data_IF_066018758788
#
_entry.id   IF_066018758788
#
_cell.length_a   1.000
_cell.length_b   1.000
_cell.length_c   1.000
_cell.angle_alpha   90.00
_cell.angle_beta   90.00
_cell.angle_gamma   90.00
#
_symmetry.space_group_name_H-M   'P 1'
#
loop_
_entity.id
_entity.type
_entity.pdbx_description
1 polymer ?
#
# COMPACT_ATOMS: atom_id res chain seq x y z
N UNK A 1 -7.58 -18.51 7.22
CA UNK A 1 -6.57 -17.62 6.55
C UNK A 1 -7.21 -17.31 5.44
N UNK A 2 -7.77 -17.80 4.83
CA UNK A 2 -8.92 -17.12 3.63
C UNK A 2 -9.85 -16.50 3.92
N UNK A 3 -10.72 -16.46 5.26
CA UNK A 3 -11.72 -15.26 5.47
C UNK A 3 -10.97 -14.56 5.84
N UNK A 4 -9.71 -13.91 6.70
CA UNK A 4 -9.44 -12.96 7.24
C UNK A 4 -9.14 -12.02 6.05
N UNK A 5 -8.23 -12.59 4.45
CA UNK A 5 -7.92 -12.43 3.69
C UNK A 5 -8.74 -11.74 2.65
N UNK A 6 -9.81 -12.17 2.51
CA UNK A 6 -11.30 -11.69 2.23
C UNK A 6 -11.77 -10.59 2.62
N UNK A 7 -11.37 -10.53 3.99
CA UNK A 7 -12.09 -9.26 4.66
C UNK A 7 -11.02 -8.37 4.14
N UNK A 8 -9.62 -8.19 4.11
CA UNK A 8 -8.73 -7.18 4.39
C UNK A 8 -8.98 -6.91 2.27
N UNK A 9 -9.23 -7.69 2.04
CA UNK A 9 -9.39 -7.04 0.34
C UNK A 9 -10.55 -6.38 0.27
N UNK A 10 -11.79 -6.84 0.58
CA UNK A 10 -12.79 -6.14 0.71
C UNK A 10 -12.94 -4.67 1.18
N UNK A 11 -11.76 -4.48 2.27
CA UNK A 11 -11.98 -3.31 2.87
C UNK A 11 -10.73 -2.38 2.27
N UNK A 12 -10.07 -2.89 1.37
CA UNK A 12 -8.96 -2.60 0.20
C UNK A 12 -9.79 -1.80 -0.68
N UNK A 13 -10.76 -2.52 -1.65
CA UNK A 13 -11.15 -2.31 -2.86
C UNK A 13 -12.50 -1.27 -2.28
N UNK A 14 -12.96 -1.90 -0.95
CA UNK A 14 -13.78 -0.50 -0.65
C UNK A 14 -13.60 1.05 -0.41
N UNK A 15 -12.17 1.11 -0.28
CA UNK A 15 -11.41 2.05 -0.04
C UNK A 15 -10.86 2.87 -1.40
N UNK A 16 -11.08 1.88 -2.11
CA UNK A 16 -10.66 2.30 -4.11
C UNK A 16 -12.04 2.69 -4.30
N UNK A 17 -13.44 2.81 -4.29
CA UNK A 17 -14.30 2.61 -4.65
C UNK A 17 -14.60 3.90 -4.12
N UNK A 18 -14.78 4.02 -2.62
CA UNK A 18 -15.15 5.18 -2.21
C UNK A 18 -14.23 6.73 -2.32
N UNK A 19 -12.80 6.25 -2.20
CA UNK A 19 -11.83 7.82 -3.04
C UNK A 19 -11.64 8.23 -4.05
N UNK A 20 -11.52 6.67 -4.95
CA UNK A 20 -10.80 6.83 -6.27
C UNK A 20 -12.32 6.85 -7.41
N UNK A 21 -13.16 6.41 -6.89
CA UNK A 21 -14.23 5.95 -7.62
C UNK A 21 -14.68 4.92 -8.97
N UNK A 22 -13.72 3.83 -7.89
CA UNK A 22 -13.48 2.62 -9.04
C UNK A 22 -15.11 1.76 -8.88
N UNK A 23 -15.83 1.83 -9.47
CA UNK A 23 -17.07 0.99 -10.17
C UNK A 23 -17.08 -0.49 -10.58
N UNK A 24 -17.57 -1.25 -10.42
CA UNK A 24 -18.15 -2.52 -11.41
C UNK A 24 -18.55 -2.25 -12.64
N UNK A 25 -17.98 -3.15 -13.48
CA UNK A 25 -17.37 -3.91 -13.61
C UNK A 25 -15.61 -3.43 -13.42
N UNK A 26 -14.93 -3.94 -12.55
CA UNK A 26 -13.41 -3.60 -12.43
C UNK A 26 -12.76 -3.91 -13.62
N UNK A 27 -12.29 -2.68 -14.25
CA UNK A 27 -11.66 -2.81 -15.59
C UNK A 27 -10.01 -3.06 -15.39
N UNK A 28 -9.37 -4.40 -15.90
CA UNK A 28 -8.13 -4.85 -15.60
C UNK A 28 -7.08 -5.26 -16.46
N UNK A 29 -6.04 -4.73 -16.21
CA UNK A 29 -4.87 -4.95 -17.43
C UNK A 29 -4.40 -5.64 -17.10
N UNK A 30 -3.94 -6.95 -17.76
CA UNK A 30 -3.16 -8.32 -17.51
C UNK A 30 -1.91 -8.26 -19.03
N UNK A 31 -0.46 -8.25 -17.83
CA UNK A 31 0.09 -8.64 -18.55
C UNK A 31 0.61 -10.06 -19.51
N UNK A 32 1.79 -9.77 -19.93
CA UNK A 32 1.91 -10.82 -20.90
C UNK A 32 2.32 -12.21 -19.81
N UNK A 33 3.26 -11.49 -18.94
CA UNK A 33 3.94 -12.69 -17.93
C UNK A 33 2.90 -13.35 -17.44
N UNK A 34 2.14 -12.81 -16.80
CA UNK A 34 0.84 -13.02 -16.10
C UNK A 34 0.26 -14.02 -16.54
N UNK A 35 -0.55 -14.19 -17.95
CA UNK A 35 -0.56 -15.10 -18.79
C UNK A 35 -0.18 -16.22 -18.52
N UNK A 36 1.49 -16.15 -18.94
CA UNK A 36 1.98 -17.08 -19.26
C UNK A 36 2.02 -18.04 -17.59
N UNK A 37 1.97 -17.14 -16.62
CA UNK A 37 2.59 -17.64 -14.99
C UNK A 37 0.89 -18.74 -14.92
N UNK A 38 0.02 -18.21 -15.36
CA UNK A 38 -1.69 -18.15 -14.80
C UNK A 38 -1.64 -19.44 -15.77
N UNK A 39 -1.35 -19.73 -16.77
CA UNK A 39 -1.26 -20.80 -17.75
C UNK A 39 -0.35 -22.35 -17.32
N UNK A 40 1.09 -22.00 -17.05
CA UNK A 40 1.60 -23.35 -16.21
C UNK A 40 1.24 -23.19 -14.79
N UNK A 41 0.44 -22.09 -13.86
CA UNK A 41 -0.06 -22.89 -12.93
C UNK A 41 -1.43 -23.90 -12.92
N UNK A 42 -2.04 -23.48 -13.81
CA UNK A 42 -3.38 -23.78 -14.29
C UNK A 42 -4.31 -23.03 -13.50
N UNK A 43 -4.39 -21.87 -13.51
CA UNK A 43 -5.13 -21.05 -12.93
C UNK A 43 -6.61 -20.26 -14.24
N UNK A 44 -7.10 -20.44 -13.36
CA UNK A 44 -8.55 -20.01 -14.23
C UNK A 44 -8.42 -18.34 -13.93
N UNK A 45 -7.96 -17.80 -14.17
CA UNK A 45 -7.69 -16.00 -14.47
C UNK A 45 -8.79 -14.90 -13.78
N UNK A 46 -9.85 -15.26 -14.59
CA UNK A 46 -11.28 -14.62 -14.46
C UNK A 46 -11.89 -14.60 -12.79
N UNK A 47 -11.91 -15.81 -12.82
CA UNK A 47 -12.36 -17.21 -11.47
C UNK A 47 -11.95 -16.43 -10.27
N UNK A 48 -10.07 -16.89 -10.51
CA UNK A 48 -9.40 -16.02 -9.33
C UNK A 48 -9.77 -14.59 -9.32
N UNK A 49 -9.83 -14.15 -10.06
CA UNK A 49 -9.70 -12.31 -9.95
C UNK A 49 -11.06 -11.62 -9.29
N UNK A 50 -11.97 -12.17 -9.92
CA UNK A 50 -13.43 -12.38 -9.17
C UNK A 50 -13.49 -12.58 -7.94
N UNK A 51 -12.77 -13.33 -7.43
CA UNK A 51 -12.31 -14.26 -6.21
C UNK A 51 -12.32 -12.73 -5.29
N UNK A 52 -10.72 -12.41 -5.76
CA UNK A 52 -9.44 -11.31 -5.03
C UNK A 52 -10.19 -9.77 -5.11
N UNK A 53 -11.18 -9.52 -5.68
CA UNK A 53 -11.64 -8.20 -5.84
C UNK A 53 -12.59 -8.26 -5.41
N UNK A 54 -14.00 -9.46 -5.47
CA UNK A 54 -15.07 -9.59 -4.77
C UNK A 54 -16.10 -8.50 -5.17
N UNK A 55 -16.27 -8.69 -7.03
CA UNK A 55 -17.05 -8.03 -7.79
C UNK A 55 -16.51 -8.78 -9.30
N UNK A 56 -17.71 -7.77 -9.96
CA UNK A 56 -17.46 -8.40 -11.58
C UNK A 56 -16.23 -7.62 -12.53
N UNK A 57 -15.38 -8.23 -12.84
CA UNK A 57 -14.06 -8.25 -13.39
C UNK A 57 -14.66 -8.13 -14.53
N UNK A 58 -13.67 -7.29 -15.13
CA UNK A 58 -13.77 -7.07 -16.95
C UNK A 58 -11.90 -7.01 -17.48
N UNK A 59 -11.87 -8.58 -17.47
CA UNK A 59 -9.71 -7.99 -17.94
C UNK A 59 -9.81 -8.01 -19.15
N UNK A 60 -8.59 -6.81 -19.52
CA UNK A 60 -8.57 -6.84 -20.54
C UNK A 60 -6.74 -6.44 -20.97
N UNK A 61 -6.07 -6.54 -22.38
CA UNK A 61 -4.93 -7.16 -22.62
C UNK A 61 -4.85 -5.58 -23.63
N UNK A 62 -3.50 -5.27 -23.52
CA UNK A 62 -3.19 -4.06 -24.28
C UNK A 62 -2.52 -4.91 -25.73
N UNK A 63 -2.81 -4.15 -26.84
CA UNK A 63 -2.09 -4.45 -28.10
C UNK A 63 -0.66 -4.67 -27.69
N UNK A 64 0.27 -4.01 -26.86
CA UNK A 64 1.43 -4.26 -27.14
C UNK A 64 1.64 -5.64 -26.50
N UNK A 65 0.95 -5.68 -25.25
CA UNK A 65 1.42 -7.08 -23.79
C UNK A 65 0.97 -8.21 -25.16
N UNK A 66 -0.25 -8.08 -26.05
CA UNK A 66 -0.56 -9.14 -26.37
C UNK A 66 1.11 -9.76 -28.06
N UNK A 67 0.99 -8.55 -28.25
CA UNK A 67 2.06 -8.64 -28.94
C UNK A 67 3.67 -9.31 -28.75
N UNK A 68 4.09 -8.92 -27.36
CA UNK A 68 5.33 -9.57 -26.70
C UNK A 68 4.59 -11.10 -26.76
N UNK A 69 3.82 -11.25 -26.13
CA UNK A 69 3.21 -12.91 -26.26
C UNK A 69 3.39 -13.67 -27.74
N UNK A 70 2.90 -13.06 -28.65
CA UNK A 70 3.55 -13.55 -30.13
C UNK A 70 4.75 -13.79 -30.28
N UNK A 71 5.82 -12.95 -29.81
CA UNK A 71 7.13 -13.04 -30.09
C UNK A 71 7.83 -14.40 -29.35
N UNK A 72 7.04 -14.69 -28.42
CA UNK A 72 7.40 -15.39 -26.98
C UNK A 72 7.64 -16.56 -28.14
N UNK A 73 6.17 -17.07 -29.15
CA UNK A 73 6.22 -17.89 -30.30
C UNK A 73 5.14 -19.05 -29.74
N UNK A 74 5.56 -20.07 -30.72
CA UNK A 74 3.94 -21.45 -29.97
C UNK A 74 4.14 -21.89 -28.59
N UNK A 75 5.36 -22.29 -28.63
CA UNK A 75 5.60 -22.77 -26.69
C UNK A 75 4.30 -22.29 -26.07
N UNK A 76 4.16 -20.71 -25.90
CA UNK A 76 3.20 -20.15 -25.28
C UNK A 76 1.84 -20.06 -25.71
N UNK A 77 1.49 -20.66 -27.29
CA UNK A 77 0.19 -20.64 -27.51
C UNK A 77 -1.04 -20.87 -26.52
N UNK A 78 -1.27 -21.76 -25.51
CA UNK A 78 -2.41 -21.91 -24.64
C UNK A 78 -2.43 -20.53 -23.63
N UNK A 79 -1.34 -19.26 -24.03
CA UNK A 79 -1.09 -18.61 -22.64
C UNK A 79 -1.87 -17.34 -23.75
N UNK A 80 -1.56 -17.42 -25.27
CA UNK A 80 -2.38 -16.56 -26.11
C UNK A 80 -3.56 -16.50 -26.48
N UNK A 81 -4.12 -17.72 -26.33
CA UNK A 81 -5.62 -18.26 -26.43
C UNK A 81 -6.29 -17.92 -25.16
N UNK A 82 -5.33 -18.05 -24.05
CA UNK A 82 -6.03 -16.97 -22.98
C UNK A 82 -6.19 -15.73 -23.30
N UNK A 83 -5.45 -15.13 -23.70
CA UNK A 83 -5.03 -13.65 -23.99
C UNK A 83 -6.32 -12.88 -25.09
N UNK A 84 -6.84 -13.92 -25.94
CA UNK A 84 -7.41 -13.70 -27.35
C UNK A 84 -8.85 -13.79 -26.11
N UNK A 85 -9.48 -14.05 -25.34
CA UNK A 85 -10.44 -14.11 -24.55
C UNK A 85 -10.50 -12.94 -23.99
N UNK A 86 -9.53 -11.92 -23.91
CA UNK A 86 -9.92 -11.10 -22.94
C UNK A 86 -10.27 -9.55 -24.13
N UNK A 87 -10.67 -8.80 -23.59
CA UNK A 87 -10.87 -7.15 -24.10
C UNK A 87 -10.21 -6.88 -24.42
N UNK A 88 -9.47 -6.68 -26.03
CA UNK A 88 -8.41 -6.09 -26.09
C UNK A 88 -8.48 -4.41 -26.24
N UNK A 89 -7.63 -3.74 -25.16
CA UNK A 89 -7.61 -2.37 -24.87
C UNK A 89 -6.36 -1.80 -26.27
N UNK A 90 -6.75 -0.80 -27.41
CA UNK A 90 -6.01 -0.36 -28.13
C UNK A 90 -5.06 0.50 -27.16
N UNK A 91 -3.70 0.43 -27.44
CA UNK A 91 -2.84 1.50 -27.12
C UNK A 91 -1.98 2.17 -28.33
N UNK A 92 -1.93 3.60 -28.06
CA UNK A 92 -1.57 4.72 -28.82
C UNK A 92 0.22 4.58 -29.76
N UNK A 93 -0.08 3.68 -29.56
CA UNK A 93 1.69 3.20 -30.08
C UNK A 93 2.23 2.55 -31.50
N UNK A 94 2.75 3.40 -32.06
CA UNK A 94 2.96 3.00 -33.83
C UNK A 94 3.80 2.02 -33.93
N UNK A 95 4.59 1.13 -33.12
CA UNK A 95 5.35 0.20 -32.86
C UNK A 95 4.79 -0.42 -31.26
N UNK A 96 5.13 -2.06 -31.39
CA UNK A 96 4.91 -2.96 -30.36
C UNK A 96 6.31 -2.38 -29.19
N UNK A 97 5.90 -1.16 -28.35
CA UNK A 97 6.80 -1.42 -27.26
C UNK A 97 6.81 -2.31 -26.29
N UNK A 98 8.04 -2.49 -25.55
CA UNK A 98 7.47 -3.43 -23.66
C UNK A 98 6.48 -3.02 -23.37
N UNK A 99 6.04 -4.55 -22.80
CA UNK A 99 4.41 -4.68 -21.91
C UNK A 99 4.66 -3.63 -20.93
N UNK A 100 5.54 -3.70 -20.44
CA UNK A 100 5.98 -2.65 -19.02
C UNK A 100 5.60 -1.10 -18.96
N UNK A 101 6.26 -0.64 -20.42
CA UNK A 101 6.54 0.49 -20.55
C UNK A 101 4.49 1.19 -21.13
N UNK A 102 4.67 -0.05 -22.19
CA UNK A 102 2.78 0.54 -22.57
C UNK A 102 1.96 0.80 -20.94
N UNK A 103 1.82 -0.90 -20.19
CA UNK A 103 1.03 -0.45 -19.36
C UNK A 103 1.34 1.10 -18.03
N UNK A 104 2.33 1.63 -18.22
CA UNK A 104 2.81 2.55 -17.40
C UNK A 104 2.38 3.67 -17.91
N UNK A 105 2.00 3.78 -19.24
CA UNK A 105 1.93 4.60 -20.35
C UNK A 105 0.35 5.10 -20.34
N UNK A 106 -0.21 3.80 -20.40
CA UNK A 106 -1.88 3.44 -20.19
C UNK A 106 -2.25 4.36 -19.28
N UNK A 107 -1.32 3.88 -17.78
CA UNK A 107 -2.23 4.40 -16.79
C UNK A 107 -1.46 5.73 -16.25
N UNK A 108 -1.02 6.39 -16.54
CA UNK A 108 0.22 7.51 -16.27
C UNK A 108 0.14 7.91 -15.00
N UNK A 109 0.04 9.21 -14.74
CA UNK A 109 0.48 9.55 -13.20
C UNK A 109 -0.73 9.69 -12.30
N UNK A 110 -1.76 9.69 -12.82
CA UNK A 110 -3.08 9.56 -12.05
C UNK A 110 -4.03 8.89 -12.54
N UNK A 111 -4.12 7.68 -13.48
CA UNK A 111 -4.94 6.41 -13.63
C UNK A 111 -5.98 7.07 -13.81
N UNK A 112 -6.32 7.73 -14.97
CA UNK A 112 -8.26 8.20 -14.96
C UNK A 112 -9.26 7.41 -15.24
N UNK A 113 -8.56 6.24 -16.06
CA UNK A 113 -9.27 5.34 -15.83
C UNK A 113 -9.53 4.62 -15.34
N UNK A 114 -8.98 3.98 -14.05
CA UNK A 114 -9.33 3.67 -13.06
C UNK A 114 -8.82 2.44 -13.07
N UNK A 115 -8.02 1.69 -13.84
CA UNK A 115 -7.54 0.10 -14.01
C UNK A 115 -6.72 -0.09 -12.51
N UNK A 116 -6.92 -1.53 -12.70
CA UNK A 116 -6.80 -2.61 -12.01
C UNK A 116 -5.24 -3.16 -12.47
N UNK A 117 -3.78 -3.07 -12.24
CA UNK A 117 -3.43 -3.72 -13.34
C UNK A 117 -2.94 -4.79 -12.35
N UNK A 118 -2.57 -6.17 -13.32
CA UNK A 118 -2.16 -7.38 -12.87
C UNK A 118 -0.82 -7.83 -13.44
N UNK A 119 0.09 -7.50 -12.94
CA UNK A 119 1.81 -7.96 -13.01
C UNK A 119 1.92 -8.49 -12.68
N UNK A 120 3.02 -9.31 -13.23
CA UNK A 120 4.50 -9.92 -12.33
C UNK A 120 5.74 -9.71 -12.25
N UNK A 121 5.91 -8.75 -13.81
CA UNK A 121 7.00 -7.72 -13.53
C UNK A 121 7.29 -6.74 -11.90
N UNK A 122 8.61 -6.92 -11.86
CA UNK A 122 9.03 -6.12 -10.35
C UNK A 122 8.98 -4.96 -10.50
N UNK A 123 9.80 -4.77 -11.86
CA UNK A 123 10.17 -3.21 -12.01
C UNK A 123 8.84 -2.22 -12.54
N UNK A 124 7.89 -3.13 -13.43
CA UNK A 124 6.73 -2.16 -13.46
C UNK A 124 5.68 -2.17 -12.11
N UNK A 125 5.80 -3.34 -11.09
CA UNK A 125 4.99 -2.68 -9.52
C UNK A 125 5.78 -1.65 -8.94
N UNK A 126 7.04 -1.40 -8.99
CA UNK A 126 7.97 -0.66 -8.01
C UNK A 126 7.55 0.93 -8.60
N UNK A 127 7.39 0.96 -10.20
CA UNK A 127 6.85 2.15 -10.82
C UNK A 127 5.57 2.63 -10.69
N UNK A 128 4.70 1.73 -10.68
CA UNK A 128 3.27 1.33 -10.42
C UNK A 128 3.15 2.23 -8.71
N UNK A 129 3.82 1.72 -8.09
CA UNK A 129 3.77 1.95 -6.47
C UNK A 129 3.79 3.66 -6.02
N UNK A 130 4.60 4.26 -7.14
CA UNK A 130 4.36 5.66 -6.73
C UNK A 130 3.61 6.18 -7.55
N UNK A 131 2.81 5.76 -8.35
CA UNK A 131 1.44 6.74 -8.88
C UNK A 131 0.25 6.02 -7.68
N UNK A 132 -0.48 7.41 -7.54
CA UNK A 132 -1.52 7.18 -6.31
C UNK A 132 -2.96 6.50 -7.22
N UNK A 133 -3.70 5.94 -6.58
CA UNK A 133 -5.04 4.61 -6.83
C UNK A 133 -4.71 3.58 -7.83
N UNK A 134 -3.79 2.99 -7.56
CA UNK A 134 -3.32 1.87 -8.58
C UNK A 134 -3.75 0.56 -7.95
N UNK A 135 -4.31 -0.50 -7.88
CA UNK A 135 -4.42 -1.46 -7.33
C UNK A 135 -3.69 -2.55 -8.19
N UNK A 136 -2.95 -3.32 -7.96
CA UNK A 136 -2.12 -4.28 -8.14
C UNK A 136 -2.40 -5.44 -7.91
N UNK A 137 -2.28 -6.77 -8.38
CA UNK A 137 -2.59 -7.59 -8.34
C UNK A 137 -1.57 -8.21 -8.86
N UNK A 138 -0.72 -9.61 -8.35
CA UNK A 138 0.42 -10.88 -8.58
C UNK A 138 0.18 -11.55 -8.61
N UNK A 139 0.55 -12.62 -9.09
CA UNK A 139 0.10 -14.25 -8.69
C UNK A 139 1.42 -14.99 -7.93
N UNK A 140 1.38 -15.47 -6.67
CA UNK A 140 2.51 -16.03 -5.77
C UNK A 140 2.06 -17.39 -6.11
N UNK A 141 3.25 -18.13 -6.52
CA UNK A 141 3.17 -19.76 -6.80
C UNK A 141 1.68 -20.15 -7.57
N UNK A 142 0.42 -20.42 -6.44
CA UNK A 142 -0.43 -20.83 -7.18
C UNK A 142 -1.86 -19.58 -6.33
N UNK A 143 -1.46 -18.49 -6.01
CA UNK A 143 -2.47 -17.58 -5.58
C UNK A 143 -2.47 -16.37 -6.11
N UNK A 144 -3.00 -15.64 -6.16
CA UNK A 144 -3.84 -14.58 -6.76
C UNK A 144 -3.32 -13.68 -5.53
N UNK A 145 -2.76 -12.54 -5.31
CA UNK A 145 -2.96 -11.66 -4.31
C UNK A 145 -2.86 -10.15 -4.43
N UNK A 146 -3.95 -9.56 -4.22
CA UNK A 146 -3.90 -7.58 -4.18
C UNK A 146 -3.35 -7.63 -3.36
N UNK A 147 -2.43 -6.47 -3.83
CA UNK A 147 -0.99 -5.93 -2.67
C UNK A 147 -1.97 -4.51 -1.98
N UNK A 148 -1.50 -4.41 -0.67
CA UNK A 148 -1.53 -3.44 0.12
C UNK A 148 -1.55 -2.28 -0.30
N UNK A 149 -2.38 -0.88 -0.20
CA UNK A 149 -2.09 0.11 -0.67
C UNK A 149 -1.25 1.26 -0.80
N UNK A 150 -0.93 1.37 -2.03
CA UNK A 150 0.68 2.26 -1.99
C UNK A 150 0.80 3.20 -0.83
N UNK A 151 2.08 3.87 -0.56
CA UNK A 151 2.39 5.12 0.49
C UNK A 151 1.59 6.13 -0.13
N UNK A 152 2.01 5.95 -1.35
CA UNK A 152 1.24 7.36 -2.45
C UNK A 152 -0.34 7.37 -1.98
N UNK A 153 -1.06 6.22 -2.46
CA UNK A 153 -2.07 5.97 -2.34
C UNK A 153 -3.00 6.57 -1.08
N UNK A 154 -1.86 6.36 0.02
CA UNK A 154 -2.56 6.90 0.97
C UNK A 154 -2.35 8.13 1.25
N UNK A 155 -1.29 8.88 0.92
CA UNK A 155 -1.64 10.12 0.86
C UNK A 155 -2.23 10.69 0.24
N UNK A 156 -2.56 10.38 -0.98
CA UNK A 156 -3.07 11.17 -1.49
C UNK A 156 -4.59 11.14 -0.91
N UNK A 157 -5.15 9.56 -0.52
CA UNK A 157 -6.33 9.76 0.50
C UNK A 157 -6.39 10.73 1.84
N UNK A 158 -5.62 10.71 2.55
CA UNK A 158 -5.11 11.45 3.76
C UNK A 158 -5.16 12.96 3.41
N UNK A 159 -5.12 13.58 1.97
CA UNK A 159 -5.02 14.87 1.54
C UNK A 159 -6.26 15.39 1.41
N UNK A 160 -6.90 14.37 0.50
CA UNK A 160 -8.90 14.15 0.25
C UNK A 160 -9.62 14.36 1.59
N UNK A 161 -9.29 13.67 2.41
CA UNK A 161 -9.71 13.38 3.59
C UNK A 161 -9.61 14.68 4.51
N UNK A 162 -8.00 15.20 4.45
CA UNK A 162 -8.06 16.64 5.01
C UNK A 162 -8.83 17.97 4.79
N UNK A 163 -9.01 17.61 2.96
CA UNK A 163 -9.83 18.97 2.04
C UNK A 163 -10.76 18.79 2.48
N UNK A 164 -11.64 17.45 3.02
CA UNK A 164 -13.47 17.13 3.29
C UNK A 164 -13.62 17.57 4.29
N UNK A 165 -12.55 17.31 5.57
CA UNK A 165 -12.52 17.82 7.00
C UNK A 165 -12.48 19.32 7.19
N UNK A 166 -11.94 19.78 6.28
CA UNK A 166 -10.91 21.37 6.42
C UNK A 166 -12.11 22.17 6.21
N UNK A 167 -12.52 22.30 7.30
CA UNK A 167 -13.85 23.54 7.88
C UNK A 167 -12.67 24.46 6.84
N UNK A 168 -13.48 25.69 6.23
CA UNK A 168 -13.25 27.05 5.43
C UNK A 168 -12.54 27.66 6.56
N UNK A 169 -11.57 28.08 6.15
CA UNK A 169 -10.21 29.25 6.60
C UNK A 169 -10.76 30.06 7.72
N UNK A 170 -12.51 30.53 7.16
CA UNK A 170 -13.28 31.31 8.27
C UNK A 170 -13.91 30.75 9.60
N UNK A 171 -13.57 29.59 9.43
CA UNK A 171 -14.52 29.13 10.77
C UNK A 171 -13.23 28.87 11.50
N UNK A 172 -12.02 28.42 11.20
CA UNK A 172 -10.80 28.18 12.10
C UNK A 172 -10.31 29.33 12.62
N UNK A 173 -10.65 30.69 11.99
CA UNK A 173 -10.04 31.91 12.46
C UNK A 173 -10.98 32.54 13.30
N UNK A 174 -12.20 32.09 12.78
CA UNK A 174 -13.43 32.52 13.96
C UNK A 174 -13.74 31.01 15.63
N UNK A 175 -13.09 30.14 15.30
CA UNK A 175 -12.71 29.30 16.41
C UNK A 175 -11.40 30.25 17.12
N UNK A 176 -10.34 30.56 16.49
CA UNK A 176 -9.14 30.94 16.92
C UNK A 176 -9.77 32.42 17.93
N UNK A 177 -10.26 33.27 17.28
CA UNK A 177 -10.63 34.49 17.59
C UNK A 177 -11.70 34.22 18.64
N UNK A 178 -12.49 33.41 18.78
CA UNK A 178 -13.50 32.81 20.38
C UNK A 178 -12.62 32.09 21.31
N UNK A 179 -10.86 32.30 21.45
CA UNK A 179 -10.29 31.79 22.18
C UNK A 179 -10.37 33.31 23.05
N UNK A 180 -10.81 33.21 24.40
CA UNK A 180 -10.27 33.91 25.29
C UNK A 180 -9.00 34.08 25.59
N UNK A 181 -8.40 35.31 25.41
CA UNK A 181 -7.23 35.79 25.65
C UNK A 181 -6.51 35.39 27.27
N UNK A 182 -7.64 35.28 27.82
CA UNK A 182 -7.41 35.43 29.61
C UNK A 182 -8.08 33.99 30.16
N UNK A 183 -7.29 32.99 29.78
CA UNK A 183 -7.67 31.52 30.36
C UNK A 183 -6.28 31.71 31.25
N UNK A 184 -6.99 31.17 32.85
CA UNK A 184 -6.25 31.58 34.27
C UNK A 184 -5.44 30.10 34.28
N UNK A 185 -4.10 30.46 33.84
CA UNK A 185 -3.09 28.91 34.12
C UNK A 185 -3.69 27.93 35.15
N UNK A 186 -4.39 26.80 35.03
CA UNK A 186 -4.58 25.85 36.08
C UNK A 186 -3.42 25.85 36.35
N UNK A 187 -3.13 25.97 37.72
CA UNK A 187 -1.90 25.52 38.57
C UNK A 187 -1.86 24.02 38.55
N UNK A 188 -1.22 23.59 38.46
CA UNK A 188 -1.03 21.32 38.29
C UNK A 188 -1.41 21.31 39.76
N UNK A 189 -2.44 20.48 39.96
CA UNK A 189 -2.77 19.75 41.21
C UNK A 189 -1.32 18.58 41.52
N UNK A 190 -0.90 18.95 42.84
CA UNK A 190 -0.21 18.27 42.97
C UNK A 190 -0.14 16.53 42.69
N UNK A 191 0.81 15.44 43.11
CA UNK A 191 -0.09 13.92 43.37
C UNK A 191 -0.65 14.12 43.87
N UNK A 192 -1.97 13.27 43.76
CA UNK A 192 -3.11 12.68 44.55
C UNK A 192 -2.31 12.06 45.46
N UNK A 193 -2.22 12.41 46.74
CA UNK A 193 -2.06 11.30 47.97
C UNK A 193 -3.13 10.20 47.97
N UNK A 194 -2.49 9.19 48.50
CA UNK A 194 -3.16 7.72 48.56
C UNK A 194 -4.69 7.92 49.11
N UNK A 195 -5.77 7.37 48.58
CA UNK A 195 -6.83 7.08 48.74
C UNK A 195 -6.90 6.60 50.41
N UNK A 196 -8.16 7.73 50.68
CA UNK A 196 -7.89 7.92 52.83
C UNK A 196 -8.53 6.51 53.36
N UNK A 197 -8.56 5.64 52.15
CA UNK A 197 -9.19 3.95 52.40
C UNK A 197 -8.24 2.81 52.21
N UNK A 198 -6.77 3.22 52.20
CA UNK A 198 -5.78 2.82 52.13
C UNK A 198 -4.56 2.85 52.53
N UNK A 199 -4.59 3.63 53.99
CA UNK A 199 -3.92 3.47 55.13
C UNK A 199 -4.17 2.46 55.82
N UNK A 200 -3.52 1.26 55.97
CA UNK A 200 -3.15 -0.18 56.86
C UNK A 200 -2.70 0.91 57.83
N UNK A 201 -3.02 1.12 59.28
CA UNK A 201 -2.53 1.17 60.85
C UNK A 201 -1.12 0.71 60.56
N UNK A 202 -0.11 1.52 60.99
CA UNK A 202 1.46 1.07 61.42
C UNK A 202 0.78 0.05 62.62
N UNK A 203 2.03 -0.94 62.48
CA UNK A 203 2.05 -1.78 63.71
C UNK A 203 3.57 -1.37 64.00
N UNK A 204 3.44 -1.39 65.16
CA UNK A 204 4.39 -0.68 65.93
C UNK A 204 5.60 -2.27 66.33
N UNK A 205 6.98 -1.80 65.79
CA UNK A 205 7.90 -2.72 65.36
C UNK A 205 8.65 -3.67 66.74
N UNK A 206 9.12 -4.83 67.20
CA UNK A 206 9.83 -5.03 67.96
C UNK A 206 11.03 -5.94 67.32
N UNK A 207 12.21 -5.58 67.76
CA UNK A 207 13.31 -6.56 66.95
C UNK A 207 14.05 -7.29 67.67
N UNK A 208 14.97 -7.66 67.65
CA UNK A 208 15.54 -8.03 66.62
C UNK A 208 16.17 -9.63 66.12
N UNK A 209 17.48 -9.69 65.20
CA UNK A 209 18.10 -10.59 64.42
C UNK A 209 17.63 -11.83 64.23
N UNK A 210 18.37 -13.18 63.25
CA UNK A 210 19.05 -13.05 62.50
C UNK A 210 19.51 -14.04 61.74
N UNK A 211 20.31 -13.81 60.48
CA UNK A 211 20.95 -15.29 59.77
C UNK A 211 20.09 -15.52 58.00
N UNK A 212 21.08 -15.09 57.24
CA UNK A 212 21.51 -15.86 56.01
C UNK A 212 20.82 -17.11 55.28
N UNK A 213 21.35 -16.41 53.84
CA UNK A 213 21.24 -17.73 52.82
C UNK A 213 20.36 -17.90 51.82
N UNK A 214 20.82 -17.70 49.97
CA UNK A 214 20.97 -18.18 49.17
C UNK A 214 19.99 -18.29 48.25
N UNK A 215 19.85 -17.79 47.19
CA UNK A 215 19.36 -18.39 45.86
C UNK A 215 18.05 -17.86 44.23
N UNK A 216 19.05 -18.63 43.38
CA UNK A 216 18.22 -18.70 42.28
C UNK A 216 17.75 -16.95 41.40
N UNK A 217 18.81 -16.95 40.35
CA UNK A 217 18.49 -16.94 39.03
C UNK A 217 17.19 -16.30 38.17
N UNK A 218 17.28 -15.76 37.56
CA UNK A 218 16.85 -15.68 36.00
C UNK A 218 16.46 -14.61 35.09
N UNK A 219 16.97 -14.57 33.86
CA UNK A 219 17.09 -13.97 32.58
C UNK A 219 15.62 -12.48 32.05
N UNK A 220 16.51 -11.36 31.45
CA UNK A 220 15.77 -10.31 31.21
C UNK A 220 16.39 -10.69 29.72
N UNK A 221 15.78 -10.94 28.79
CA UNK A 221 15.50 -10.85 26.95
C UNK A 221 15.69 -9.64 26.75
N UNK A 222 16.30 -9.16 25.96
CA UNK A 222 16.42 -7.87 24.58
C UNK A 222 15.03 -7.49 23.91
N UNK A 223 15.08 -6.28 24.24
CA UNK A 223 14.00 -5.32 23.20
C UNK A 223 14.96 -4.29 22.67
N UNK A 224 15.45 -4.40 21.26
CA UNK A 224 16.37 -3.44 20.83
C UNK A 224 16.18 -4.10 19.22
N UNK A 225 15.52 -3.61 18.71
CA UNK A 225 15.74 -3.79 16.50
C UNK A 225 14.48 -3.42 15.66
N UNK A 226 14.32 -2.24 15.79
CA UNK A 226 13.10 -1.45 14.69
C UNK A 226 13.25 -0.36 14.37
N UNK A 227 14.77 0.36 13.97
CA UNK A 227 14.94 1.19 12.91
C UNK A 227 15.25 1.45 11.78
N UNK A 228 15.31 0.85 11.37
CA UNK A 228 16.23 0.09 9.82
C UNK A 228 16.09 0.10 8.67
N UNK A 229 14.19 0.71 8.52
CA UNK A 229 13.68 0.45 7.15
C UNK A 229 12.80 1.67 6.90
N UNK A 230 12.85 3.01 7.08
CA UNK A 230 12.44 3.91 6.81
C UNK A 230 13.68 4.86 5.78
N UNK A 231 14.89 4.48 5.56
CA UNK A 231 15.92 5.58 4.77
C UNK A 231 15.61 4.77 3.29
N UNK A 232 15.57 4.11 3.33
CA UNK A 232 15.69 3.58 1.68
C UNK A 232 15.13 3.98 0.39
N UNK A 233 14.13 4.76 1.00
CA UNK A 233 13.60 5.60 -0.31
C UNK A 233 13.47 7.02 -0.52
N UNK A 234 14.32 7.39 0.56
CA UNK A 234 15.22 9.32 0.36
C UNK A 234 16.18 8.95 -0.69
N UNK A 235 17.25 7.93 -0.61
CA UNK A 235 18.52 7.61 -0.59
C UNK A 235 18.61 7.76 -2.78
N UNK A 236 17.39 7.20 -3.12
CA UNK A 236 17.25 7.34 -4.79
C UNK A 236 16.98 8.28 -5.34
N UNK A 237 16.49 9.27 -4.83
CA UNK A 237 15.84 10.37 -5.66
C UNK A 237 17.17 11.58 -5.24
N UNK A 238 17.70 11.46 -4.17
CA UNK A 238 19.14 12.49 -4.43
C UNK A 238 20.79 12.18 -5.42
N UNK A 239 20.57 10.63 -5.27
CA UNK A 239 21.28 10.51 -6.30
C UNK A 239 21.08 10.60 -8.59
N UNK A 240 20.13 10.70 -8.64
CA UNK A 240 19.24 10.73 -9.96
C UNK A 240 19.11 12.23 -10.28
N UNK A 241 19.24 13.19 -9.35
CA UNK A 241 20.01 14.73 -9.48
C UNK A 241 20.85 15.10 -9.75
N UNK A 242 21.71 14.31 -9.27
CA UNK A 242 23.46 15.13 -9.43
C UNK A 242 23.82 14.32 -10.57
N UNK A 243 23.86 13.52 -11.73
CA UNK A 243 24.11 12.88 -12.90
C UNK A 243 23.81 13.62 -14.08
N UNK A 244 22.76 14.65 -13.73
CA UNK A 244 22.09 15.45 -14.97
C UNK A 244 22.31 16.91 -15.15
N UNK A 245 23.74 17.32 -13.97
CA UNK A 245 24.15 19.09 -14.31
C UNK A 245 25.61 18.43 -14.72
N UNK A 246 26.29 17.39 -15.02
CA UNK A 246 28.06 17.63 -15.33
C UNK A 246 28.36 16.99 -16.74
N UNK A 247 27.61 17.19 -17.88
CA UNK A 247 27.96 16.83 -19.06
C UNK A 247 26.93 18.50 -19.81
N UNK A 248 28.19 19.38 -19.91
CA UNK A 248 27.65 20.31 -20.77
C UNK A 248 29.06 21.15 -20.49
N UNK A 249 29.84 21.17 -20.90
CA UNK A 249 30.52 22.47 -20.48
C UNK A 249 31.92 21.70 -21.40
N UNK A 250 32.87 22.43 -22.74
CA UNK A 250 33.62 21.59 -23.46
C UNK A 250 33.40 22.53 -24.71
N UNK A 251 35.00 23.10 -25.14
CA UNK A 251 34.79 24.44 -26.08
C UNK A 251 34.93 23.39 -27.49
#
# INVERSE_FOLDING_TARGET
MRQKRAKAYRKLMHLYSHFFGFRQPFQMLVDAETCVVAVNGKLDLVKQLSTVLQGEVKPMITQCCIHELYIKGKAFQEAVDTAKNFERRKCNHREAIPGDDCLADVVGDSNKHRYVIVTQSTPLRNKLRCIPAVPIVHINRSVMILEPPSDATLRKKALAEAQLLGAPTSDKALINASRPEDAPKKKKKGPKGPNPLSVKKKKVDSLPSTSNKKGATVDKSKALTDKGKAERCRAQDLSGRRRASASGSGP
#
